data_IF_092045811593
#
_entry.id   IF_092045811593
#
_cell.length_a   1.000
_cell.length_b   1.000
_cell.length_c   1.000
_cell.angle_alpha   90.00
_cell.angle_beta   90.00
_cell.angle_gamma   90.00
#
_symmetry.space_group_name_H-M   'P 1'
#
loop_
_entity.id
_entity.type
_entity.pdbx_description
1 polymer ?
#
# COMPACT_ATOMS: atom_id res chain seq x y z
N UNK A 1 -11.76 -36.55 -28.60
CA UNK A 1 -12.11 -35.22 -28.86
C UNK A 1 -12.09 -34.77 -27.60
N UNK A 2 -13.14 -35.46 -26.70
CA UNK A 2 -13.45 -34.97 -24.97
C UNK A 2 -12.07 -34.56 -24.01
N UNK A 3 -11.45 -35.71 -24.36
CA UNK A 3 -10.23 -35.46 -23.04
C UNK A 3 -9.13 -34.44 -24.12
N UNK A 4 -8.95 -34.34 -24.86
CA UNK A 4 -8.15 -33.25 -25.49
C UNK A 4 -8.88 -31.86 -25.13
N UNK A 5 -9.94 -31.40 -25.46
CA UNK A 5 -10.47 -30.23 -24.66
C UNK A 5 -10.68 -30.15 -23.29
N UNK A 6 -10.24 -30.79 -22.53
CA UNK A 6 -10.16 -30.78 -21.26
C UNK A 6 -8.96 -30.55 -20.92
N UNK A 7 -7.98 -31.12 -21.26
CA UNK A 7 -6.41 -30.84 -21.12
C UNK A 7 -6.17 -29.49 -21.71
N UNK A 8 -7.03 -29.07 -22.98
CA UNK A 8 -6.43 -27.04 -23.48
C UNK A 8 -7.39 -26.48 -22.23
N UNK A 9 -8.54 -26.71 -22.11
CA UNK A 9 -9.20 -25.89 -20.77
C UNK A 9 -7.89 -25.54 -19.88
N UNK A 10 -7.69 -26.52 -19.03
CA UNK A 10 -6.85 -26.59 -18.18
C UNK A 10 -5.54 -25.83 -18.36
N UNK A 11 -4.96 -26.15 -19.54
CA UNK A 11 -3.63 -25.13 -19.77
C UNK A 11 -4.33 -24.46 -19.71
N UNK A 12 -5.19 -23.32 -20.57
CA UNK A 12 -5.61 -22.18 -20.50
C UNK A 12 -5.78 -21.58 -19.48
N UNK A 13 -5.83 -22.31 -18.31
CA UNK A 13 -6.73 -21.76 -16.58
C UNK A 13 -5.49 -21.41 -16.24
N UNK A 14 -4.40 -22.42 -16.26
CA UNK A 14 -2.94 -22.30 -15.84
C UNK A 14 -2.25 -20.97 -16.46
N UNK A 15 -2.42 -21.17 -17.84
CA UNK A 15 -1.72 -19.58 -18.47
C UNK A 15 -2.33 -18.45 -17.75
N UNK A 16 -3.30 -18.59 -17.83
CA UNK A 16 -4.51 -17.26 -17.18
C UNK A 16 -4.06 -16.68 -15.81
N UNK A 17 -3.59 -18.01 -14.67
CA UNK A 17 -3.32 -17.89 -13.60
C UNK A 17 -2.02 -16.71 -13.78
N UNK A 18 -0.82 -17.49 -14.61
CA UNK A 18 0.29 -17.31 -14.91
C UNK A 18 0.49 -15.89 -15.49
N UNK A 19 -0.13 -15.09 -16.45
CA UNK A 19 -0.44 -14.16 -16.81
C UNK A 19 -0.07 -13.08 -16.05
N UNK A 20 -1.98 -13.37 -15.18
CA UNK A 20 -1.96 -12.76 -13.88
C UNK A 20 -1.22 -12.32 -13.03
N UNK A 21 -0.20 -13.45 -11.90
CA UNK A 21 0.57 -13.40 -11.39
C UNK A 21 1.69 -12.88 -11.90
N UNK A 22 2.58 -12.74 -13.02
CA UNK A 22 3.48 -12.06 -13.98
C UNK A 22 3.09 -10.93 -14.05
N UNK A 23 2.04 -10.32 -14.23
CA UNK A 23 1.64 -9.02 -14.84
C UNK A 23 1.46 -8.08 -13.29
N UNK A 24 1.05 -8.55 -12.49
CA UNK A 24 0.98 -7.99 -10.94
C UNK A 24 2.19 -8.04 -9.99
N UNK A 25 3.19 -9.35 -10.29
CA UNK A 25 4.41 -8.90 -9.47
C UNK A 25 5.65 -8.43 -10.64
N UNK A 26 5.61 -8.42 -11.73
CA UNK A 26 6.67 -8.05 -12.46
C UNK A 26 6.24 -6.57 -12.98
N UNK A 27 4.94 -6.43 -13.44
CA UNK A 27 4.69 -5.05 -13.86
C UNK A 27 4.51 -4.05 -13.21
N UNK A 28 3.55 -4.19 -12.04
CA UNK A 28 2.84 -3.23 -11.62
C UNK A 28 2.29 -3.29 -9.96
N UNK A 29 3.89 -4.19 -9.47
CA UNK A 29 3.89 -4.26 -7.83
C UNK A 29 3.74 -3.19 -7.11
N UNK A 30 3.94 -1.87 -7.42
CA UNK A 30 3.93 -0.55 -6.86
C UNK A 30 2.11 -0.08 -6.67
N UNK A 31 1.23 -0.92 -7.82
CA UNK A 31 0.01 -0.22 -7.86
C UNK A 31 -0.59 -1.13 -6.37
N UNK A 32 -0.72 -2.34 -5.91
CA UNK A 32 -0.73 -3.24 -5.24
C UNK A 32 -0.70 -2.82 -3.95
N UNK A 33 0.81 -2.51 -3.92
CA UNK A 33 1.54 -1.63 -2.50
C UNK A 33 0.68 -0.07 -2.17
N UNK A 34 0.13 0.54 -3.03
CA UNK A 34 -0.35 1.60 -3.27
C UNK A 34 -2.03 1.22 -2.78
N UNK A 35 -2.58 0.55 -2.71
CA UNK A 35 -4.15 0.27 -2.83
C UNK A 35 -4.46 -0.03 -0.99
N UNK A 36 -3.15 -0.91 -0.49
CA UNK A 36 -3.19 -1.45 0.89
C UNK A 36 -3.23 0.09 1.52
N UNK A 37 -2.21 0.97 1.02
CA UNK A 37 -2.31 1.80 1.66
C UNK A 37 -4.03 2.75 2.31
N UNK A 38 -3.90 2.84 1.47
CA UNK A 38 -5.87 3.58 1.77
C UNK A 38 -7.35 2.58 2.02
N UNK A 39 -6.76 1.23 2.73
CA UNK A 39 -7.91 0.27 2.78
C UNK A 39 -7.35 -0.63 3.88
N UNK A 40 -7.65 -0.33 5.24
CA UNK A 40 -7.21 -1.12 6.61
C UNK A 40 -8.37 -1.72 6.68
N UNK A 41 -8.57 -3.45 7.05
CA UNK A 41 -9.00 -3.95 7.50
C UNK A 41 -8.49 -4.33 9.11
N UNK A 42 -9.96 -3.79 9.91
CA UNK A 42 -10.08 -4.09 11.08
C UNK A 42 -10.64 -4.86 12.17
N UNK A 43 -10.16 -6.32 12.65
CA UNK A 43 -10.68 -7.38 13.50
C UNK A 43 -11.40 -6.88 14.87
N UNK A 44 -12.36 -6.00 14.35
CA UNK A 44 -13.11 -5.45 15.45
C UNK A 44 -14.65 -5.18 15.15
N UNK A 45 -15.36 -6.11 16.63
CA UNK A 45 -16.70 -6.07 16.53
C UNK A 45 -17.70 -4.84 16.16
N UNK A 46 -17.34 -3.91 16.37
CA UNK A 46 -17.75 -2.66 16.54
C UNK A 46 -17.50 -2.37 15.01
N UNK A 47 -16.32 -2.04 14.07
CA UNK A 47 -16.13 -1.75 12.76
C UNK A 47 -17.01 -2.99 11.90
N UNK A 48 -16.99 -4.15 12.09
CA UNK A 48 -17.63 -5.21 11.21
C UNK A 48 -19.43 -4.58 10.85
N UNK A 49 -19.72 -4.89 12.35
CA UNK A 49 -20.88 -4.09 12.59
C UNK A 49 -21.40 -3.31 11.86
N UNK A 50 -20.52 -1.77 11.89
CA UNK A 50 -20.94 -0.24 11.40
C UNK A 50 -20.66 -0.41 9.75
N UNK A 51 -19.68 -1.28 9.76
CA UNK A 51 -19.55 -1.51 7.96
C UNK A 51 -20.17 -2.27 7.49
N UNK A 52 -21.21 -3.16 8.19
CA UNK A 52 -21.97 -4.31 7.29
C UNK A 52 -23.43 -3.47 7.14
N UNK A 53 -23.91 -2.38 8.14
CA UNK A 53 -24.79 -1.42 8.14
C UNK A 53 -25.09 -0.67 6.89
N UNK A 54 -23.82 -0.67 6.29
CA UNK A 54 -23.86 0.27 5.30
C UNK A 54 -24.60 -0.67 3.58
N UNK A 55 -24.99 0.19 3.08
CA UNK A 55 -25.50 -0.34 1.52
C UNK A 55 -24.31 -0.69 0.67
N UNK A 56 -24.13 -2.26 0.68
CA UNK A 56 -22.97 -3.00 0.04
C UNK A 56 -21.88 -3.53 0.80
N UNK A 57 -21.74 -2.97 2.21
CA UNK A 57 -21.10 -3.15 3.11
C UNK A 57 -20.33 -4.30 3.46
N UNK A 58 -20.74 -5.77 2.67
CA UNK A 58 -20.01 -6.66 2.91
C UNK A 58 -18.95 -6.72 1.74
N UNK A 59 -19.57 -6.61 0.25
CA UNK A 59 -18.32 -6.44 -0.34
C UNK A 59 -17.18 -5.08 -0.37
N UNK A 60 -17.39 -3.71 0.47
CA UNK A 60 -16.61 -3.41 0.97
C UNK A 60 -15.78 -3.99 1.88
N UNK A 61 -16.53 -4.77 2.88
CA UNK A 61 -15.54 -5.60 4.25
C UNK A 61 -14.44 -6.80 3.12
N UNK A 62 -15.21 -7.33 2.51
CA UNK A 62 -14.25 -8.65 1.23
C UNK A 62 -13.17 -7.68 0.87
N UNK A 63 -13.41 -6.45 0.04
CA UNK A 63 -12.21 -5.80 -0.54
C UNK A 63 -11.17 -5.24 0.27
N UNK A 64 -11.40 -4.67 1.25
CA UNK A 64 -10.78 -4.29 2.24
C UNK A 64 -9.56 -5.26 2.61
N UNK A 65 -10.29 -6.74 3.37
CA UNK A 65 -10.33 -7.91 3.66
C UNK A 65 -9.01 -8.62 2.78
N UNK A 66 -9.13 -8.17 1.47
CA UNK A 66 -8.34 -8.92 0.13
C UNK A 66 -7.13 -8.01 -0.05
N UNK A 67 -7.72 -6.29 0.08
CA UNK A 67 -6.53 -5.21 -0.21
C UNK A 67 -5.43 -5.18 0.89
N UNK A 68 -5.34 -6.00 2.45
CA UNK A 68 -4.65 -6.23 2.86
C UNK A 68 -3.36 -6.88 2.54
N UNK A 69 -3.72 -7.91 1.91
CA UNK A 69 -2.74 -8.99 1.43
C UNK A 69 -1.86 -8.00 0.75
N UNK A 70 -2.22 -6.90 -0.51
CA UNK A 70 -1.01 -6.24 -1.00
C UNK A 70 -0.13 -5.53 -0.35
N UNK A 71 0.29 -5.53 1.05
CA UNK A 71 1.33 -5.17 1.15
C UNK A 71 2.34 -5.78 1.08
N UNK A 72 2.08 -7.40 0.75
CA UNK A 72 3.73 -8.49 -0.08
C UNK A 72 3.09 -8.47 -1.56
N UNK A 73 3.58 -7.81 -2.25
CA UNK A 73 3.33 -7.60 -3.83
C UNK A 73 2.97 -9.34 -4.24
N UNK A 74 4.05 -10.19 -3.87
CA UNK A 74 4.37 -11.27 -4.32
C UNK A 74 3.06 -12.30 -3.41
N UNK A 75 2.48 -11.38 -2.34
CA UNK A 75 1.19 -12.68 -1.83
C UNK A 75 -0.07 -12.01 -2.73
N UNK A 76 0.34 -10.44 -2.70
CA UNK A 76 -1.18 -10.10 -3.84
C UNK A 76 -1.34 -10.13 -4.63
N UNK A 77 -0.29 -10.83 -5.43
CA UNK A 77 0.08 -11.25 -7.21
C UNK A 77 -0.52 -13.01 -7.25
N UNK A 78 0.16 -13.32 -6.05
CA UNK A 78 -0.36 -14.41 -6.04
C UNK A 78 -2.45 -15.10 -5.99
N UNK A 79 -2.56 -14.25 -4.76
CA UNK A 79 -4.32 -13.60 -4.53
C UNK A 79 -4.34 -13.80 -5.52
N UNK A 80 -4.53 -12.65 -6.59
CA UNK A 80 -4.93 -12.57 -7.78
C UNK A 80 -4.93 -12.92 -8.97
N UNK A 81 -4.03 -13.69 -8.98
CA UNK A 81 -4.25 -15.21 -9.73
C UNK A 81 -5.29 -16.44 -9.00
N UNK A 82 -5.08 -16.48 -8.07
CA UNK A 82 -6.01 -17.47 -7.58
C UNK A 82 -7.49 -16.98 -7.92
N UNK A 83 -7.65 -15.84 -7.57
CA UNK A 83 -9.01 -15.09 -7.68
C UNK A 83 -9.44 -15.17 -9.30
N UNK A 84 -8.52 -14.86 -9.95
CA UNK A 84 -8.57 -14.86 -11.60
C UNK A 84 -9.32 -16.74 -12.17
N UNK A 85 -8.34 -17.49 -11.40
CA UNK A 85 -8.59 -18.09 -11.97
C UNK A 85 -10.31 -19.38 -11.03
N UNK A 86 -9.89 -18.46 -10.33
CA UNK A 86 -11.75 -19.14 -9.68
C UNK A 86 -12.56 -18.89 -10.32
N UNK A 87 -12.76 -17.57 -10.60
CA UNK A 87 -13.38 -16.43 -11.32
C UNK A 87 -14.05 -17.23 -12.89
N UNK A 88 -12.96 -17.86 -13.42
CA UNK A 88 -12.38 -18.36 -14.81
C UNK A 88 -13.23 -19.56 -14.79
N UNK A 89 -13.07 -20.40 -13.45
CA UNK A 89 -13.66 -21.57 -13.21
C UNK A 89 -15.27 -21.79 -13.10
N UNK A 90 -15.65 -20.53 -12.01
CA UNK A 90 -17.26 -20.05 -11.98
C UNK A 90 -17.91 -19.96 -13.40
N UNK A 91 -17.03 -19.01 -14.03
CA UNK A 91 -17.71 -18.39 -15.17
C UNK A 91 -18.21 -20.05 -16.12
N UNK A 92 -17.01 -20.39 -16.34
CA UNK A 92 -17.13 -21.52 -17.15
C UNK A 92 -18.22 -22.57 -16.91
N UNK A 93 -18.16 -22.71 -15.32
CA UNK A 93 -19.34 -23.77 -14.61
C UNK A 93 -20.94 -23.16 -15.18
N UNK A 94 -21.05 -22.22 -14.54
CA UNK A 94 -22.24 -21.21 -15.01
C UNK A 94 -22.60 -21.52 -16.29
N UNK A 95 -21.25 -20.80 -17.27
CA UNK A 95 -22.06 -20.97 -18.53
C UNK A 95 -22.50 -22.03 -19.21
N UNK A 96 -21.67 -23.67 -18.58
CA UNK A 96 -21.97 -24.99 -19.42
C UNK A 96 -23.57 -25.11 -18.94
N UNK A 97 -24.35 -24.74 -17.69
CA UNK A 97 -25.82 -25.19 -16.94
C UNK A 97 -26.70 -24.00 -18.05
N UNK A 98 -26.14 -22.94 -18.35
CA UNK A 98 -27.29 -22.48 -19.39
C UNK A 98 -26.84 -22.76 -20.98
N UNK A 99 -25.64 -22.76 -21.41
CA UNK A 99 -25.03 -23.01 -22.85
C UNK A 99 -24.46 -24.32 -23.21
N UNK A 100 -25.21 -25.25 -23.11
CA UNK A 100 -23.98 -26.28 -23.11
C UNK A 100 -23.16 -26.87 -24.75
N UNK A 101 -24.20 -26.42 -25.75
CA UNK A 101 -23.93 -26.06 -27.08
C UNK A 101 -22.17 -25.47 -27.73
N UNK A 102 -21.98 -24.58 -26.72
CA UNK A 102 -20.65 -24.09 -27.36
C UNK A 102 -19.55 -23.77 -26.08
N UNK A 103 -18.62 -24.91 -25.87
CA UNK A 103 -17.65 -24.27 -24.85
C UNK A 103 -16.84 -24.15 -25.00
N UNK A 104 -16.17 -23.33 -26.31
CA UNK A 104 -15.37 -22.52 -26.62
C UNK A 104 -15.64 -20.76 -26.19
N UNK A 105 -16.81 -20.75 -26.47
CA UNK A 105 -17.24 -19.09 -26.04
C UNK A 105 -17.69 -19.70 -24.37
N UNK A 106 -17.44 -20.27 -23.95
CA UNK A 106 -17.63 -20.08 -22.42
C UNK A 106 -16.11 -20.06 -22.19
N UNK A 107 -14.52 -20.42 -22.16
CA UNK A 107 -13.50 -20.27 -22.11
C UNK A 107 -13.13 -18.72 -22.05
N UNK A 108 -13.29 -18.37 -23.48
CA UNK A 108 -13.15 -16.42 -23.75
C UNK A 108 -13.87 -15.84 -22.97
N UNK A 109 -14.65 -15.96 -22.49
CA UNK A 109 -15.87 -15.26 -21.33
C UNK A 109 -15.39 -15.04 -20.50
N UNK A 110 -14.94 -16.05 -19.70
CA UNK A 110 -14.79 -16.40 -18.29
C UNK A 110 -13.32 -15.90 -18.46
N UNK A 111 -12.35 -15.98 -19.61
CA UNK A 111 -10.99 -15.37 -19.16
C UNK A 111 -10.99 -13.60 -19.75
N UNK A 112 -12.16 -13.57 -20.48
CA UNK A 112 -11.84 -11.90 -20.35
C UNK A 112 -12.97 -11.29 -19.49
N UNK A 113 -13.33 -11.66 -18.30
CA UNK A 113 -14.53 -11.25 -17.57
C UNK A 113 -13.18 -11.43 -16.09
N UNK A 114 -12.87 -12.62 -15.71
CA UNK A 114 -11.62 -12.44 -14.92
C UNK A 114 -10.36 -11.40 -15.46
N UNK A 115 -9.76 -11.14 -16.71
CA UNK A 115 -8.70 -10.29 -16.84
C UNK A 115 -9.40 -8.59 -16.45
N UNK A 116 -10.88 -8.85 -16.72
CA UNK A 116 -11.39 -7.64 -16.17
C UNK A 116 -11.51 -7.06 -14.70
N UNK A 117 -11.66 -8.43 -14.26
CA UNK A 117 -12.32 -8.58 -12.65
C UNK A 117 -10.68 -8.32 -11.83
N UNK A 118 -10.04 -8.81 -12.05
CA UNK A 118 -8.54 -8.72 -11.39
C UNK A 118 -7.15 -7.97 -12.11
N UNK A 119 -7.41 -7.51 -13.31
CA UNK A 119 -6.23 -6.47 -14.11
C UNK A 119 -6.84 -5.43 -14.32
N UNK A 120 -7.87 -5.38 -14.66
CA UNK A 120 -8.10 -3.66 -15.74
C UNK A 120 -9.00 -2.83 -14.03
N UNK A 121 -9.43 -3.42 -13.40
CA UNK A 121 -10.36 -2.51 -12.04
C UNK A 121 -9.49 -2.23 -11.43
N UNK A 122 -8.53 -3.43 -11.10
CA UNK A 122 -7.24 -2.70 -9.96
C UNK A 122 -5.92 -1.76 -10.67
N UNK A 123 -5.95 -2.13 -11.67
CA UNK A 123 -5.22 -1.04 -12.67
C UNK A 123 -5.52 0.74 -12.53
N UNK A 124 -6.69 0.90 -12.52
CA UNK A 124 -6.60 2.45 -12.13
C UNK A 124 -7.46 2.49 -11.03
N UNK A 125 -5.70 2.78 -10.12
CA UNK A 125 -6.09 3.58 -8.79
C UNK A 125 -6.80 5.10 -8.42
N UNK A 126 -7.35 5.29 -7.35
CA UNK A 126 -7.57 6.35 -7.25
C UNK A 126 -6.49 7.17 -6.28
N UNK A 127 -5.48 6.49 -5.80
CA UNK A 127 -4.50 6.39 -4.77
C UNK A 127 -3.67 7.46 -5.31
N UNK A 128 -3.30 8.15 -6.51
CA UNK A 128 -2.24 8.82 -7.18
C UNK A 128 -2.02 8.72 -8.53
N UNK A 129 -0.85 9.12 -9.12
CA UNK A 129 -0.07 9.10 -10.13
C UNK A 129 0.69 7.87 -10.22
N UNK A 130 0.33 7.31 -11.78
CA UNK A 130 1.94 5.95 -11.54
C UNK A 130 2.86 6.29 -11.48
N UNK A 131 3.57 7.38 -11.43
CA UNK A 131 5.13 8.41 -11.43
C UNK A 131 5.04 7.91 -9.51
N UNK A 132 4.10 8.45 -9.02
CA UNK A 132 4.14 8.95 -7.75
C UNK A 132 4.26 7.74 -7.01
N UNK A 133 3.12 6.71 -7.70
CA UNK A 133 2.99 5.30 -6.93
C UNK A 133 4.53 4.77 -7.04
N UNK A 134 4.75 4.81 -8.08
CA UNK A 134 6.32 3.86 -8.61
C UNK A 134 7.43 4.45 -7.57
N UNK A 135 7.52 5.71 -7.28
CA UNK A 135 8.41 6.55 -6.99
C UNK A 135 8.45 5.71 -5.11
N UNK A 136 7.16 5.85 -4.65
CA UNK A 136 7.00 5.68 -3.21
C UNK A 136 7.51 4.48 -3.06
N UNK A 137 6.93 3.36 -4.07
CA UNK A 137 7.29 2.22 -3.91
C UNK A 137 9.12 1.74 -3.74
N UNK A 138 9.68 2.72 -4.78
CA UNK A 138 11.28 2.43 -4.71
C UNK A 138 11.64 2.44 -3.28
N UNK A 139 11.01 4.04 -2.86
CA UNK A 139 11.50 4.73 -1.25
C UNK A 139 11.06 3.45 -0.37
N UNK A 140 9.63 3.15 -0.35
CA UNK A 140 9.49 2.22 0.97
C UNK A 140 10.25 0.92 1.09
N UNK A 141 11.16 0.22 -0.27
CA UNK A 141 12.09 -0.80 -0.03
C UNK A 141 13.76 0.07 -0.03
N UNK A 142 13.91 1.35 -0.11
CA UNK A 142 15.31 1.65 0.04
C UNK A 142 16.14 1.61 -1.10
N UNK A 143 15.55 1.69 -2.34
CA UNK A 143 16.65 1.07 -3.75
C UNK A 143 16.70 2.80 -4.11
N UNK A 144 17.28 3.74 -3.21
CA UNK A 144 17.67 4.92 -3.46
C UNK A 144 18.32 4.76 -5.12
N UNK A 145 18.99 3.86 -5.80
CA UNK A 145 19.42 4.35 -6.58
C UNK A 145 19.09 4.16 -8.04
N UNK A 146 18.06 3.01 -7.35
CA UNK A 146 16.77 3.20 -8.48
C UNK A 146 16.00 4.63 -8.72
N UNK A 147 15.68 5.01 -7.88
CA UNK A 147 15.61 6.58 -7.79
C UNK A 147 15.87 7.61 -8.72
N UNK A 148 17.27 7.29 -8.23
CA UNK A 148 18.04 8.16 -9.08
C UNK A 148 18.31 7.99 -10.90
N UNK A 149 18.30 6.79 -10.55
CA UNK A 149 18.38 6.40 -12.07
C UNK A 149 16.98 6.26 -13.21
N UNK A 150 15.79 6.07 -12.27
CA UNK A 150 14.67 6.62 -12.92
C UNK A 150 14.59 7.79 -13.22
N UNK A 151 14.88 8.99 -12.43
CA UNK A 151 14.84 10.19 -12.70
C UNK A 151 15.91 10.99 -14.14
N UNK A 152 16.80 10.20 -13.89
CA UNK A 152 18.05 10.61 -14.83
C UNK A 152 17.32 9.83 -16.46
N UNK A 153 16.70 9.15 -16.24
CA UNK A 153 15.81 8.59 -17.70
C UNK A 153 14.45 9.24 -17.89
N UNK A 154 13.64 9.46 -16.92
CA UNK A 154 12.44 10.59 -16.65
C UNK A 154 12.26 11.47 -15.72
N UNK A 155 12.91 12.77 -15.63
CA UNK A 155 13.02 13.69 -15.01
C UNK A 155 11.38 13.27 -14.42
N UNK A 156 10.84 13.64 -12.63
CA UNK A 156 9.59 13.48 -12.20
C UNK A 156 8.94 14.80 -12.22
N UNK A 157 7.77 14.71 -12.60
CA UNK A 157 6.71 15.99 -12.80
C UNK A 157 6.95 17.04 -11.14
N UNK A 158 6.17 15.75 -10.30
CA UNK A 158 5.55 15.66 -9.13
C UNK A 158 6.65 15.86 -7.89
N UNK A 159 6.06 17.22 -7.69
CA UNK A 159 6.56 17.93 -6.32
C UNK A 159 7.26 16.87 -5.10
N UNK A 160 6.29 16.35 -4.80
CA UNK A 160 6.80 15.05 -3.92
C UNK A 160 7.88 14.25 -4.67
N UNK A 161 7.36 13.47 -5.80
CA UNK A 161 8.67 12.55 -6.58
C UNK A 161 10.32 13.31 -6.25
N UNK A 162 9.94 15.02 -7.17
CA UNK A 162 11.04 15.30 -6.68
C UNK A 162 12.20 15.82 -5.56
N UNK A 163 11.07 15.64 -4.43
CA UNK A 163 11.57 15.58 -3.30
C UNK A 163 12.34 14.49 -2.62
N UNK A 164 12.05 13.66 -3.55
CA UNK A 164 12.03 12.21 -3.05
C UNK A 164 13.12 11.78 -3.66
N UNK A 165 13.51 12.31 -4.83
CA UNK A 165 14.70 12.29 -5.54
C UNK A 165 16.15 12.84 -5.10
N UNK A 166 15.83 14.31 -4.30
CA UNK A 166 16.64 14.64 -3.56
C UNK A 166 17.25 13.76 -2.47
N UNK A 167 16.24 13.25 -1.36
CA UNK A 167 16.68 12.62 -0.35
C UNK A 167 17.18 11.15 -1.20
N UNK A 168 16.96 10.81 -2.20
CA UNK A 168 17.85 9.61 -2.53
C UNK A 168 19.23 10.11 -2.59
N UNK A 169 19.42 11.23 -3.55
CA UNK A 169 20.89 11.58 -3.52
C UNK A 169 21.28 11.97 -2.58
N UNK A 170 21.22 12.66 -1.25
CA UNK A 170 21.45 12.52 0.14
C UNK A 170 21.62 11.12 0.61
N UNK A 171 21.27 10.53 0.70
CA UNK A 171 21.03 9.45 1.33
C UNK A 171 22.44 8.63 0.48
N UNK A 172 22.91 9.10 -0.67
CA UNK A 172 23.70 8.05 -1.67
C UNK A 172 25.31 8.81 -1.47
N UNK A 173 25.02 9.94 -0.53
CA UNK A 173 26.10 11.31 -0.18
C UNK A 173 26.33 11.61 -1.76
N UNK A 174 25.41 12.28 -2.02
CA UNK A 174 25.72 12.79 -3.59
C UNK A 174 25.35 13.91 -3.57
N UNK A 175 24.54 14.71 -1.90
CA UNK A 175 23.71 15.54 -1.87
C UNK A 175 24.30 16.07 -0.27
N UNK A 176 24.46 17.27 0.00
CA UNK A 176 24.65 17.88 0.91
C UNK A 176 23.38 18.36 1.90
N UNK A 177 23.21 17.95 3.33
CA UNK A 177 21.97 18.19 4.06
C UNK A 177 21.66 19.48 3.76
N UNK A 178 22.66 20.69 4.11
CA UNK A 178 22.29 22.09 3.61
C UNK A 178 21.05 22.20 2.08
N UNK A 179 22.01 21.33 1.46
CA UNK A 179 21.50 21.55 0.05
C UNK A 179 20.43 20.53 -0.44
N UNK A 180 19.81 19.56 0.70
CA UNK A 180 18.86 18.94 0.63
C UNK A 180 17.49 19.58 0.80
N UNK A 181 18.19 20.49 2.50
CA UNK A 181 16.95 21.38 3.19
C UNK A 181 16.72 22.88 2.21
N UNK A 182 17.45 23.23 1.42
CA UNK A 182 16.98 24.54 0.47
C UNK A 182 16.41 24.07 -0.53
N UNK A 183 16.85 23.08 -1.27
CA UNK A 183 16.03 22.68 -2.29
C UNK A 183 14.80 22.34 -2.09
N UNK A 184 14.23 21.71 -0.67
CA UNK A 184 12.82 21.62 -0.74
C UNK A 184 12.12 22.52 -1.28
N UNK A 185 10.62 22.15 -1.90
CA UNK A 185 9.45 22.45 -2.13
C UNK A 185 8.44 22.63 -0.54
N UNK A 186 7.78 23.96 -0.77
CA UNK A 186 7.14 24.32 -0.24
C UNK A 186 6.07 23.17 0.53
N UNK A 187 5.46 23.29 1.61
CA UNK A 187 4.93 21.83 2.13
C UNK A 187 3.49 22.07 1.45
N UNK A 188 2.71 23.68 1.77
CA UNK A 188 1.82 23.33 0.83
C UNK A 188 1.09 23.43 -0.79
N UNK A 189 2.49 23.33 -1.13
CA UNK A 189 2.20 22.65 -3.28
C UNK A 189 2.32 21.48 -2.73
N UNK A 190 3.10 20.70 -1.89
CA UNK A 190 3.55 19.38 -1.82
C UNK A 190 2.40 18.55 -1.86
N UNK A 191 1.41 18.95 -0.48
CA UNK A 191 0.71 17.83 -0.25
C UNK A 191 -0.79 17.85 -0.79
N UNK A 192 -0.60 18.14 -2.12
CA UNK A 192 -1.79 18.55 -2.81
C UNK A 192 -3.21 17.37 -3.29
N UNK A 193 -2.22 16.22 -2.81
CA UNK A 193 -3.33 15.26 -3.37
C UNK A 193 -2.90 13.61 -2.26
N UNK A 194 -3.48 12.78 -2.10
CA UNK A 194 -2.94 11.32 -1.12
C UNK A 194 -1.56 10.88 -1.24
N UNK A 195 -1.25 10.57 -2.50
CA UNK A 195 -0.01 9.93 -2.91
C UNK A 195 1.04 11.18 -2.44
N UNK A 196 0.81 12.30 -2.81
CA UNK A 196 1.47 13.23 -2.13
C UNK A 196 2.12 13.66 -0.92
N UNK A 197 0.81 13.11 -0.07
CA UNK A 197 0.84 12.97 1.75
C UNK A 197 1.33 11.96 1.93
N UNK A 198 1.71 10.66 1.31
CA UNK A 198 1.99 9.65 2.10
C UNK A 198 3.89 9.52 1.71
N UNK A 199 3.76 10.33 0.66
CA UNK A 199 5.21 10.37 0.36
C UNK A 199 5.86 11.36 1.05
N UNK A 200 5.17 12.22 1.00
CA UNK A 200 5.70 13.38 2.07
C UNK A 200 6.09 13.02 3.58
N UNK A 201 5.21 12.65 4.05
CA UNK A 201 5.52 11.74 5.51
C UNK A 201 6.62 11.19 5.81
N UNK A 202 6.96 10.39 4.57
CA UNK A 202 8.30 9.56 4.62
C UNK A 202 9.23 10.23 4.34
N UNK A 203 9.38 11.36 3.15
CA UNK A 203 10.59 12.13 3.25
C UNK A 203 10.73 12.95 4.60
N UNK A 204 9.90 13.08 5.08
CA UNK A 204 10.16 14.05 6.12
C UNK A 204 10.61 13.47 7.57
N UNK A 205 10.31 12.13 7.59
CA UNK A 205 10.93 11.81 9.03
C UNK A 205 11.82 10.83 8.47
N UNK A 206 12.56 10.88 7.34
CA UNK A 206 14.27 10.49 6.95
C UNK A 206 15.06 11.48 6.93
N UNK A 207 14.05 12.59 7.05
CA UNK A 207 14.90 14.01 6.71
C UNK A 207 14.96 14.26 8.77
N UNK A 208 14.01 13.91 9.96
CA UNK A 208 13.94 14.30 10.72
C UNK A 208 13.03 15.31 10.93
N UNK A 209 12.49 15.76 10.15
CA UNK A 209 11.23 16.72 10.72
C UNK A 209 9.92 15.91 10.47
N UNK A 210 10.13 15.78 12.30
CA UNK A 210 8.81 14.93 12.59
C UNK A 210 7.74 15.55 12.54
N UNK A 211 7.61 17.14 13.26
CA UNK A 211 6.37 17.55 13.06
C UNK A 211 5.56 17.70 11.30
N UNK A 212 6.67 18.13 10.68
CA UNK A 212 5.85 18.03 9.02
C UNK A 212 5.46 16.59 8.70
N UNK A 213 6.45 15.53 9.10
CA UNK A 213 6.07 14.10 8.63
C UNK A 213 4.37 13.79 9.19
N UNK A 214 4.29 14.30 10.66
CA UNK A 214 3.72 13.93 11.55
C UNK A 214 1.80 14.56 10.79
N UNK A 215 2.33 15.86 10.34
CA UNK A 215 0.93 16.88 9.67
C UNK A 215 0.75 15.97 8.52
N UNK A 216 1.89 15.57 7.91
CA UNK A 216 1.50 14.98 6.60
C UNK A 216 1.14 13.44 6.40
N UNK A 217 1.19 12.85 7.49
CA UNK A 217 0.14 11.29 7.74
C UNK A 217 -1.49 11.68 8.22
N UNK A 218 -1.47 12.84 8.89
CA UNK A 218 -2.68 13.40 9.39
C UNK A 218 -3.63 13.18 7.63
N UNK A 219 -2.71 14.89 6.81
CA UNK A 219 -3.33 14.67 5.47
C UNK A 219 -3.80 13.64 4.54
N UNK A 220 -2.57 12.49 4.91
CA UNK A 220 -2.64 11.30 3.99
C UNK A 220 -4.03 10.97 4.72
N UNK A 221 -3.94 10.64 6.04
CA UNK A 221 -5.29 10.12 6.27
C UNK A 221 -6.89 10.93 6.70
N UNK A 222 -6.82 11.92 6.15
CA UNK A 222 -7.76 12.67 6.01
C UNK A 222 -8.84 12.34 4.42
N UNK A 223 -7.66 12.72 3.89
CA UNK A 223 -7.87 12.42 2.48
C UNK A 223 -8.50 10.32 1.97
N UNK A 224 -8.38 9.98 2.76
CA UNK A 224 -8.99 8.23 2.69
C UNK A 224 -10.66 8.72 2.85
N UNK A 225 -11.19 8.23 1.24
CA UNK A 225 -12.65 8.27 1.37
C UNK A 225 -13.09 6.82 2.18
N UNK A 226 -14.91 7.07 2.30
CA UNK A 226 -15.85 6.02 3.18
C UNK A 226 -15.18 6.00 4.41
N UNK A 227 -14.67 6.47 5.16
CA UNK A 227 -14.25 6.37 6.22
C UNK A 227 -13.31 5.05 6.49
N UNK A 228 -12.98 5.05 5.76
CA UNK A 228 -11.35 3.57 5.54
C UNK A 228 -10.08 4.67 6.64
N UNK A 229 -9.41 3.52 7.07
CA UNK A 229 -8.19 4.09 7.49
C UNK A 229 -6.54 3.41 6.91
N UNK A 230 -5.54 3.62 7.08
CA UNK A 230 -4.41 3.78 6.55
C UNK A 230 -3.51 2.92 7.76
N UNK A 231 -3.40 1.94 7.24
CA UNK A 231 -2.28 1.12 8.32
C UNK A 231 -0.81 1.77 8.45
N UNK A 232 -0.63 2.31 7.31
CA UNK A 232 1.04 3.21 7.00
C UNK A 232 0.86 4.06 7.58
N UNK A 233 -0.39 5.11 7.90
CA UNK A 233 -0.09 6.27 8.16
C UNK A 233 -0.32 6.53 9.52
N UNK A 234 -1.70 5.51 10.23
CA UNK A 234 -1.56 5.03 11.61
C UNK A 234 -0.14 4.73 12.22
N UNK A 235 0.83 3.87 11.58
CA UNK A 235 2.07 3.45 12.11
C UNK A 235 2.90 4.80 12.05
N UNK A 236 2.99 5.69 11.07
CA UNK A 236 3.90 7.38 11.16
C UNK A 236 3.19 8.15 12.03
N UNK A 237 1.90 7.86 12.66
CA UNK A 237 1.35 8.78 13.30
C UNK A 237 2.06 7.98 14.89
N UNK A 238 1.68 6.88 15.47
CA UNK A 238 2.90 5.93 16.25
C UNK A 238 4.21 6.66 16.56
N UNK A 239 4.75 6.21 15.29
CA UNK A 239 6.22 6.89 15.47
C UNK A 239 6.21 8.41 15.91
N UNK A 240 5.62 9.23 14.74
CA UNK A 240 5.74 10.46 15.60
C UNK A 240 5.49 11.32 17.06
N UNK A 241 4.32 10.43 17.42
CA UNK A 241 3.51 10.69 19.03
C UNK A 241 4.25 10.35 20.17
N UNK A 242 5.43 8.71 19.83
CA UNK A 242 6.14 8.20 20.50
C UNK A 242 7.30 8.81 20.66
N UNK A 243 8.03 10.04 19.44
CA UNK A 243 9.22 10.59 19.44
C UNK A 243 8.68 11.87 19.79
N UNK A 244 7.85 12.41 19.95
CA UNK A 244 7.47 13.65 20.87
C UNK A 244 6.42 13.72 21.96
N UNK A 245 6.97 12.26 22.63
CA UNK A 245 6.70 12.19 23.95
C UNK A 245 4.67 12.25 24.44
N UNK A 246 3.72 12.09 23.19
CA UNK A 246 2.71 12.13 23.32
C UNK A 246 1.96 10.94 23.04
N UNK A 247 2.39 9.79 24.37
CA UNK A 247 2.15 7.95 25.22
C UNK A 247 0.91 8.27 25.02
N UNK A 248 -0.46 8.79 25.16
CA UNK A 248 -1.66 9.12 25.25
C UNK A 248 -2.13 8.28 24.13
N UNK A 249 -2.00 9.72 23.30
CA UNK A 249 -1.88 9.77 21.53
C UNK A 249 -1.51 8.50 21.31
N UNK A 250 -0.35 8.12 21.36
CA UNK A 250 0.04 7.31 20.82
C UNK A 250 -0.63 5.47 21.21
N UNK A 251 -0.81 5.61 22.17
CA UNK A 251 -1.55 3.97 22.56
C UNK A 251 -3.01 4.18 21.81
N UNK A 252 -3.72 5.43 21.84
CA UNK A 252 -4.85 5.01 21.27
C UNK A 252 -4.59 4.73 19.78
N UNK A 253 -3.70 5.22 18.68
CA UNK A 253 -3.46 4.72 17.16
C UNK A 253 -3.03 3.48 17.63
N UNK A 254 -2.38 2.55 18.26
CA UNK A 254 -1.58 1.34 18.63
C UNK A 254 -2.85 0.55 19.02
N UNK A 255 -3.62 0.62 19.69
CA UNK A 255 -5.00 -0.04 19.78
C UNK A 255 -6.01 -0.19 18.18
N UNK A 256 -6.03 0.50 17.77
CA UNK A 256 -6.13 0.40 16.07
C UNK A 256 -5.55 -0.54 15.23
N UNK A 257 -3.89 -0.35 15.36
CA UNK A 257 -3.36 -1.00 14.91
C UNK A 257 -3.24 -2.44 15.43
N UNK A 258 -3.30 -3.06 16.66
CA UNK A 258 -3.25 -4.72 17.58
C UNK A 258 -4.46 -5.35 16.38
N UNK A 259 -5.64 -5.01 16.56
CA UNK A 259 -6.79 -5.31 15.60
C UNK A 259 -6.43 -5.52 14.15
N UNK A 260 -5.24 -5.44 13.60
CA UNK A 260 -5.31 -5.94 12.23
C UNK A 260 -3.91 -6.88 11.65
N UNK A 261 -4.05 -7.03 10.65
CA UNK A 261 -3.00 -8.89 10.27
C UNK A 261 -1.60 -8.06 10.07
N UNK A 262 -1.62 -7.07 9.70
CA UNK A 262 0.13 -6.79 9.48
C UNK A 262 0.79 -6.13 10.24
N UNK A 263 0.04 -4.96 11.23
CA UNK A 263 0.56 -4.46 12.42
C UNK A 263 0.50 -4.64 13.84
N UNK A 264 -0.42 -5.64 13.85
CA UNK A 264 -0.44 -6.22 15.09
C UNK A 264 0.94 -6.69 16.13
N UNK A 265 1.60 -7.30 15.70
CA UNK A 265 3.18 -7.95 16.07
C UNK A 265 4.03 -6.88 16.30
N UNK A 266 3.81 -5.47 15.67
CA UNK A 266 4.65 -4.45 15.62
C UNK A 266 3.84 -3.38 16.39
N UNK A 267 2.74 -3.59 16.48
CA UNK A 267 1.71 -2.62 17.30
C UNK A 267 2.02 -2.91 18.85
N UNK A 268 1.96 -4.47 19.27
CA UNK A 268 2.13 -5.09 20.69
C UNK A 268 3.33 -4.43 21.10
N UNK A 269 4.89 -4.71 19.83
CA UNK A 269 6.06 -4.07 20.76
C UNK A 269 6.22 -2.82 21.05
N UNK A 270 5.60 -2.20 20.29
CA UNK A 270 5.68 -0.74 20.30
C UNK A 270 4.84 0.00 21.70
N UNK A 271 3.61 -0.87 22.04
CA UNK A 271 2.83 -0.36 23.10
C UNK A 271 3.76 -0.62 24.02
N UNK A 272 4.46 -1.80 24.39
CA UNK A 272 5.89 -1.74 25.92
C UNK A 272 6.34 -0.79 25.67
N UNK A 273 6.61 0.04 24.98
CA UNK A 273 7.71 1.07 24.89
C UNK A 273 6.93 2.41 24.99
N UNK A 274 5.79 2.69 24.54
CA UNK A 274 4.55 3.44 25.00
C UNK A 274 4.20 3.81 26.16
N UNK A 275 3.59 2.63 26.95
CA UNK A 275 3.35 2.30 28.40
C UNK A 275 4.62 2.66 29.38
N UNK A 276 5.89 2.27 29.11
CA UNK A 276 6.93 2.56 29.99
C UNK A 276 8.16 3.00 28.99
N UNK A 277 7.99 4.53 28.87
CA UNK A 277 9.20 5.38 28.24
C UNK A 277 10.49 5.19 28.92
N UNK A 278 10.90 4.74 30.08
CA UNK A 278 11.79 5.10 30.61
C UNK A 278 12.93 3.90 30.87
N UNK A 279 12.37 3.33 30.13
CA UNK A 279 13.50 1.77 29.72
C UNK A 279 14.39 2.21 28.88
N UNK A 280 15.65 2.12 29.01
CA UNK A 280 16.75 2.47 28.51
C UNK A 280 17.10 2.04 27.01
N UNK A 281 17.11 0.90 26.71
CA UNK A 281 16.84 0.04 25.38
C UNK A 281 16.45 1.07 24.68
N UNK A 282 15.18 1.62 24.85
CA UNK A 282 13.51 2.24 23.91
C UNK A 282 14.16 3.60 24.10
N UNK A 283 14.45 3.95 24.71
CA UNK A 283 14.70 5.53 24.85
C UNK A 283 15.90 5.93 24.16
N UNK A 284 16.85 4.78 24.11
CA UNK A 284 18.17 5.11 22.79
C UNK A 284 17.97 5.10 21.49
N UNK A 285 17.03 3.81 21.21
CA UNK A 285 16.57 3.75 19.88
C UNK A 285 15.81 5.75 19.46
N UNK A 286 15.07 5.55 20.33
CA UNK A 286 14.49 6.98 20.04
C UNK A 286 14.91 8.48 19.95
N UNK A 287 15.85 8.47 21.03
CA UNK A 287 16.82 9.22 21.31
C UNK A 287 18.00 9.36 20.41
N UNK A 288 18.44 8.41 20.25
CA UNK A 288 18.76 8.29 18.79
C UNK A 288 17.87 9.08 17.10
N UNK A 289 17.14 8.72 16.93
CA UNK A 289 16.44 9.59 16.25
C UNK A 289 15.71 10.37 16.98
N UNK A 290 15.25 11.43 17.86
CA UNK A 290 15.40 12.42 18.35
C UNK A 290 16.49 13.11 18.32
N UNK A 291 17.69 13.08 18.57
CA UNK A 291 18.89 13.60 18.33
C UNK A 291 19.19 13.75 16.75
N UNK A 292 19.23 12.96 16.29
CA UNK A 292 19.02 13.12 14.93
C UNK A 292 18.22 14.08 14.15
N UNK A 293 16.93 14.69 15.06
CA UNK A 293 15.84 15.63 14.41
C UNK A 293 15.81 16.70 15.28
N UNK A 294 16.26 17.29 16.21
CA UNK A 294 16.37 18.34 16.61
C UNK A 294 17.90 19.42 16.92
N UNK A 295 18.94 19.20 15.03
CA UNK A 295 20.04 20.04 15.12
C UNK A 295 18.82 20.84 13.67
#
# INVERSE_FOLDING_TARGET
MKKMSEHLSTLATVALGLGVFCFWFFGYPYILTAREQSALFIWDGAYLSDRLSMPWGWLSLLSTFVCQFFNHPLVGAMLLAALAVALAAAVCWLWRLVTPRFPWSATLVAAAIALFVTCWLPLHPSEGTDEEMAYDYLMRQGRWQQICEKAQQQPPQSLACQNMVRLAMFQLGQLSEQALFEGLTSSNKVLADRASAFIMSDVYMNMGMVNMSQRAAFEAMESIEDYNKSGRALKRLVETSLITGQYEVCLKYISILEHTLYYHVWAQRIRHLAEHPTYGRCRQMYQQTKDVFFY
#
